data_IF_372792678896
#
_entry.id   IF_372792678896
#
_cell.length_a   1.000
_cell.length_b   1.000
_cell.length_c   1.000
_cell.angle_alpha   90.00
_cell.angle_beta   90.00
_cell.angle_gamma   90.00
#
_symmetry.space_group_name_H-M   'P 1'
#
loop_
_entity.id
_entity.type
_entity.pdbx_description
1 polymer ?
#
# COMPACT_ATOMS: atom_id res chain seq x y z
N UNK A 1 60.95 37.05 40.11
CA UNK A 1 60.62 36.86 38.64
C UNK A 1 60.66 35.00 38.47
N UNK A 2 59.07 34.62 38.84
CA UNK A 2 58.52 33.37 38.38
C UNK A 2 58.71 33.33 36.83
N UNK A 3 58.53 32.43 36.14
CA UNK A 3 57.77 31.29 36.04
C UNK A 3 58.21 29.80 35.39
N UNK A 4 57.18 28.95 36.26
CA UNK A 4 57.25 27.77 35.59
C UNK A 4 57.93 26.62 35.11
N UNK A 5 57.79 25.67 35.19
CA UNK A 5 58.02 23.93 34.90
C UNK A 5 57.25 23.66 34.11
N UNK A 6 57.93 23.10 33.02
CA UNK A 6 57.62 22.51 31.81
C UNK A 6 56.15 21.16 31.99
N UNK A 7 55.91 21.08 30.14
CA UNK A 7 54.22 21.06 30.50
C UNK A 7 54.39 18.90 30.61
N UNK A 8 53.13 18.80 31.28
CA UNK A 8 52.82 17.12 30.89
C UNK A 8 51.80 16.93 29.96
N UNK A 9 52.07 16.17 29.00
CA UNK A 9 50.90 16.07 27.86
C UNK A 9 50.37 14.75 28.72
N UNK A 10 48.92 14.46 28.36
CA UNK A 10 48.05 12.98 29.15
C UNK A 10 48.34 12.16 27.90
N UNK A 11 49.43 11.08 28.38
CA UNK A 11 49.42 9.82 27.55
C UNK A 11 48.13 9.08 27.00
N UNK A 12 48.14 9.26 25.67
CA UNK A 12 46.97 8.61 25.11
C UNK A 12 47.36 6.97 25.67
N UNK A 13 46.19 6.77 26.61
CA UNK A 13 46.09 4.98 26.76
C UNK A 13 45.32 4.61 25.69
N UNK A 14 46.08 3.74 24.87
CA UNK A 14 45.81 2.97 23.54
C UNK A 14 45.30 2.07 24.29
N UNK A 15 43.77 1.44 23.89
CA UNK A 15 42.92 0.70 24.23
C UNK A 15 43.25 -1.43 23.93
N UNK A 16 43.82 -2.01 24.94
CA UNK A 16 44.50 -3.58 24.64
C UNK A 16 43.74 -3.79 23.51
N UNK A 17 44.05 -4.74 22.36
CA UNK A 17 43.06 -5.48 21.38
C UNK A 17 42.75 -6.47 22.20
N UNK A 18 41.21 -6.74 21.99
CA UNK A 18 40.96 -8.38 22.50
C UNK A 18 39.73 -8.30 23.42
N UNK A 19 38.98 -7.21 23.66
CA UNK A 19 37.64 -7.20 24.27
C UNK A 19 36.41 -6.80 23.34
N UNK A 20 36.00 -7.85 22.53
CA UNK A 20 34.95 -8.32 22.34
C UNK A 20 33.74 -8.25 23.25
N UNK A 21 33.35 -7.65 23.94
CA UNK A 21 32.37 -8.07 24.88
C UNK A 21 31.29 -8.29 23.77
N UNK A 22 31.13 -9.68 24.21
CA UNK A 22 30.18 -10.72 23.45
C UNK A 22 28.66 -10.23 24.04
N UNK A 23 27.77 -8.66 23.56
CA UNK A 23 26.65 -8.90 24.20
C UNK A 23 25.77 -10.32 23.42
N UNK A 24 25.02 -10.91 24.87
CA UNK A 24 23.98 -11.31 24.55
C UNK A 24 22.86 -11.18 23.45
N UNK A 25 22.62 -11.50 21.93
CA UNK A 25 22.31 -11.05 20.92
C UNK A 25 20.58 -11.05 21.91
N UNK A 26 19.44 -9.96 22.24
CA UNK A 26 18.23 -9.79 22.65
C UNK A 26 17.78 -10.18 21.35
N UNK A 27 17.79 -11.60 21.04
CA UNK A 27 17.00 -12.09 19.84
C UNK A 27 15.26 -12.26 20.33
N UNK A 28 14.94 -12.17 21.18
CA UNK A 28 13.57 -12.86 21.56
C UNK A 28 13.15 -10.91 21.29
N UNK A 29 13.60 -9.45 21.63
CA UNK A 29 13.15 -8.86 21.52
C UNK A 29 12.82 -8.25 19.87
N UNK A 30 14.27 -8.52 19.29
CA UNK A 30 14.55 -7.85 17.57
C UNK A 30 12.91 -9.03 16.67
N UNK A 31 12.62 -9.61 17.16
CA UNK A 31 12.01 -10.91 16.27
C UNK A 31 9.98 -10.22 17.11
N UNK A 32 10.13 -10.06 18.12
CA UNK A 32 8.79 -9.38 18.48
C UNK A 32 8.86 -8.27 17.72
N UNK A 33 9.43 -7.04 17.41
CA UNK A 33 9.61 -5.74 17.16
C UNK A 33 9.28 -6.25 15.71
N UNK A 34 9.97 -7.15 15.25
CA UNK A 34 9.58 -7.26 13.54
C UNK A 34 8.58 -7.96 13.26
N UNK A 35 7.81 -8.69 14.41
CA UNK A 35 6.53 -9.33 14.18
C UNK A 35 5.24 -7.78 14.01
N UNK A 36 5.11 -7.16 14.91
CA UNK A 36 4.63 -5.48 15.68
C UNK A 36 4.83 -4.97 14.01
N UNK A 37 5.75 -4.69 13.61
CA UNK A 37 6.18 -3.72 12.49
C UNK A 37 5.24 -4.61 11.03
N UNK A 38 4.98 -5.71 10.97
CA UNK A 38 4.57 -7.06 9.76
C UNK A 38 3.42 -6.49 10.28
N UNK A 39 2.21 -6.67 11.33
CA UNK A 39 1.66 -6.12 11.54
C UNK A 39 0.73 -5.00 11.11
N UNK A 40 1.96 -3.79 11.74
CA UNK A 40 1.56 -2.77 11.25
C UNK A 40 1.51 -2.58 9.42
N UNK A 41 2.22 -3.46 9.33
CA UNK A 41 2.34 -3.30 7.37
C UNK A 41 1.06 -3.81 6.71
N UNK A 42 0.69 -4.47 7.66
CA UNK A 42 -0.43 -4.97 7.03
C UNK A 42 -2.07 -4.22 7.37
N UNK A 43 -1.61 -3.71 8.35
CA UNK A 43 -3.05 -2.63 8.84
C UNK A 43 -2.62 -1.52 7.50
N UNK A 44 -1.78 -1.21 6.95
CA UNK A 44 -1.72 -0.49 6.47
C UNK A 44 -1.86 -0.51 4.61
N UNK A 45 -1.93 -1.50 4.50
CA UNK A 45 -2.03 -2.63 3.33
C UNK A 45 -4.05 -2.35 3.73
N UNK A 46 -4.42 -2.61 4.35
CA UNK A 46 -5.94 -2.89 4.90
C UNK A 46 -6.56 -1.34 4.63
N UNK A 47 -5.87 -0.49 5.50
CA UNK A 47 -6.34 0.71 4.95
C UNK A 47 -6.26 1.49 4.06
N UNK A 48 -5.46 1.37 3.38
CA UNK A 48 -5.39 1.68 1.63
C UNK A 48 -6.53 0.93 0.96
N UNK A 49 -6.44 -0.38 0.98
CA UNK A 49 -7.58 -1.35 0.53
C UNK A 49 -9.00 -0.55 0.66
N UNK A 50 -8.99 0.05 1.87
CA UNK A 50 -10.08 0.79 2.39
C UNK A 50 -10.59 2.02 1.92
N UNK A 51 -9.46 2.39 1.12
CA UNK A 51 -9.55 3.78 0.06
C UNK A 51 -9.67 3.53 -0.93
N UNK A 52 -9.14 2.64 -1.66
CA UNK A 52 -9.27 2.10 -2.90
C UNK A 52 -10.88 1.55 -2.76
N UNK A 53 -11.53 0.91 -1.94
CA UNK A 53 -13.22 0.58 -1.79
C UNK A 53 -13.94 1.79 -1.73
N UNK A 54 -13.43 2.36 -0.73
CA UNK A 54 -14.51 3.49 -1.43
C UNK A 54 -14.23 4.14 -2.70
N UNK A 55 -13.20 4.93 -3.19
CA UNK A 55 -13.29 4.72 -4.85
C UNK A 55 -14.03 4.03 -5.58
N UNK A 56 -13.82 2.58 -5.04
CA UNK A 56 -14.88 1.39 -6.18
C UNK A 56 -16.97 2.63 -6.04
N UNK A 57 -16.80 2.57 -4.68
CA UNK A 57 -18.06 2.74 -4.18
C UNK A 57 -18.74 4.35 -4.55
N UNK A 58 -17.66 5.40 -5.17
CA UNK A 58 -17.71 6.47 -5.61
C UNK A 58 -18.26 6.79 -6.97
N UNK A 59 -17.77 5.39 -7.56
CA UNK A 59 -17.70 5.57 -9.07
C UNK A 59 -18.28 4.58 -9.63
N UNK A 60 -19.09 3.72 -8.85
CA UNK A 60 -20.11 2.72 -8.90
C UNK A 60 -21.11 3.18 -9.82
N UNK A 61 -21.78 4.50 -10.11
CA UNK A 61 -22.89 5.07 -10.65
C UNK A 61 -22.66 4.81 -12.02
N UNK A 62 -20.55 5.07 -12.74
CA UNK A 62 -20.34 3.95 -13.70
C UNK A 62 -19.21 2.92 -13.62
N UNK A 63 -19.45 2.03 -13.87
CA UNK A 63 -19.03 0.71 -14.24
C UNK A 63 -17.22 0.89 -15.13
N UNK A 64 -17.62 1.65 -16.20
CA UNK A 64 -16.70 1.55 -17.05
C UNK A 64 -15.49 2.36 -16.46
N UNK A 65 -16.23 3.59 -16.03
CA UNK A 65 -15.31 4.25 -15.22
C UNK A 65 -14.54 4.07 -14.13
N UNK A 66 -15.06 2.93 -13.16
CA UNK A 66 -14.71 1.96 -11.85
C UNK A 66 -13.51 1.53 -12.77
N UNK A 67 -14.15 0.60 -13.51
CA UNK A 67 -13.09 -0.55 -13.69
C UNK A 67 -11.83 0.01 -14.46
N UNK A 68 -12.15 0.78 -15.19
CA UNK A 68 -11.10 1.78 -15.63
C UNK A 68 -9.61 2.31 -14.65
N UNK A 69 -10.61 2.80 -13.86
CA UNK A 69 -9.55 3.28 -12.58
C UNK A 69 -8.72 2.52 -11.95
N UNK A 70 -9.71 1.47 -11.64
CA UNK A 70 -8.88 0.16 -11.55
C UNK A 70 -7.70 -0.44 -12.08
N UNK A 71 -7.96 -0.69 -13.04
CA UNK A 71 -7.52 -1.04 -14.55
C UNK A 71 -5.74 -0.53 -14.53
N UNK A 72 -6.06 1.08 -14.56
CA UNK A 72 -4.95 1.71 -15.14
C UNK A 72 -4.16 1.60 -13.71
N UNK A 73 -4.86 1.55 -12.52
CA UNK A 73 -3.81 2.03 -11.30
C UNK A 73 -2.81 0.35 -11.22
N UNK A 74 -3.89 -0.54 -11.72
CA UNK A 74 -3.18 -1.95 -11.58
C UNK A 74 -2.22 -2.06 -12.85
N UNK A 75 -2.17 -1.43 -13.76
CA UNK A 75 -1.07 -1.43 -14.96
C UNK A 75 0.23 -0.49 -14.95
N UNK A 76 0.06 0.87 -13.78
CA UNK A 76 1.04 1.48 -14.14
C UNK A 76 1.95 1.73 -12.47
N UNK A 77 1.33 0.68 -11.32
CA UNK A 77 2.14 0.92 -10.41
C UNK A 77 2.96 -0.15 -10.05
N UNK A 78 2.89 -1.30 -10.25
CA UNK A 78 3.71 -2.64 -10.21
C UNK A 78 3.75 -3.72 -10.82
N UNK A 79 4.95 -4.65 -10.97
CA UNK A 79 4.94 -5.29 -11.55
C UNK A 79 4.13 -6.62 -11.23
N UNK A 80 3.09 -7.08 -12.37
CA UNK A 80 1.79 -7.99 -11.75
C UNK A 80 2.53 -9.35 -10.46
N UNK A 81 3.57 -9.45 -10.18
CA UNK A 81 3.92 -10.42 -9.25
C UNK A 81 4.37 -10.14 -8.04
N UNK A 82 3.84 -8.58 -8.11
CA UNK A 82 4.09 -8.11 -6.64
C UNK A 82 2.99 -8.24 -5.56
N UNK A 83 3.76 -8.98 -4.19
CA UNK A 83 2.52 -9.35 -3.50
C UNK A 83 1.59 -8.16 -3.19
N UNK A 84 1.70 -7.35 -3.40
CA UNK A 84 1.14 -6.01 -2.58
C UNK A 84 0.06 -5.33 -4.14
N UNK A 85 0.33 -5.66 -4.89
CA UNK A 85 -0.37 -5.77 -5.90
C UNK A 85 -1.40 -6.85 -6.09
N UNK A 86 -1.28 -8.03 -5.68
CA UNK A 86 -2.04 -9.26 -5.74
C UNK A 86 -3.30 -9.15 -4.73
N UNK A 87 -2.79 -8.45 -3.61
CA UNK A 87 -3.94 -8.37 -2.44
C UNK A 87 -4.75 -7.24 -2.64
N UNK A 88 -4.04 -6.50 -3.52
CA UNK A 88 -4.98 -4.87 -3.74
C UNK A 88 -6.07 -5.54 -5.14
N UNK A 89 -5.10 -6.69 -5.99
CA UNK A 89 -6.25 -7.32 -7.39
C UNK A 89 -7.48 -8.09 -6.53
N UNK A 90 -7.40 -8.94 -5.27
CA UNK A 90 -8.16 -9.63 -4.69
C UNK A 90 -8.96 -8.58 -3.89
N UNK A 91 -8.66 -7.67 -3.56
CA UNK A 91 -9.46 -6.71 -2.79
C UNK A 91 -10.51 -6.02 -3.72
N UNK A 92 -9.74 -5.89 -5.19
CA UNK A 92 -10.90 -5.23 -6.30
C UNK A 92 -12.19 -5.96 -6.52
N UNK A 93 -11.45 -6.82 -7.08
CA UNK A 93 -12.63 -8.53 -7.71
C UNK A 93 -13.76 -8.80 -6.41
N UNK A 94 -12.79 -8.75 -4.86
CA UNK A 94 -13.86 -9.19 -4.15
C UNK A 94 -14.88 -7.86 -3.97
N UNK A 95 -14.66 -6.69 -3.64
CA UNK A 95 -15.32 -5.44 -3.42
C UNK A 95 -16.25 -5.36 -4.73
N UNK A 96 -15.76 -5.36 -5.88
CA UNK A 96 -16.78 -5.54 -7.30
C UNK A 96 -17.62 -6.67 -7.31
N UNK A 97 -17.08 -7.71 -7.25
CA UNK A 97 -18.14 -9.06 -7.36
C UNK A 97 -19.53 -9.19 -6.40
N UNK A 98 -18.65 -8.97 -5.17
CA UNK A 98 -19.71 -8.83 -3.81
C UNK A 98 -20.79 -8.06 -3.98
N UNK A 99 -20.13 -6.74 -3.79
CA UNK A 99 -21.05 -5.59 -3.52
C UNK A 99 -21.17 -4.56 -4.69
N UNK A 100 -20.61 -4.51 -5.72
CA UNK A 100 -21.18 -3.69 -7.34
C UNK A 100 -21.91 -4.22 -8.19
N UNK A 101 -21.20 -5.68 -8.82
CA UNK A 101 -21.91 -6.16 -9.68
C UNK A 101 -23.40 -6.93 -9.62
N UNK A 102 -23.64 -7.40 -8.26
CA UNK A 102 -24.92 -7.22 -8.04
C UNK A 102 -25.93 -6.31 -7.50
N UNK A 103 -25.70 -5.09 -7.55
CA UNK A 103 -26.18 -4.05 -7.35
C UNK A 103 -26.08 -3.32 -8.65
N UNK A 104 -25.92 -3.68 -9.85
CA UNK A 104 -25.97 -2.73 -11.19
C UNK A 104 -27.12 -2.38 -12.04
N UNK A 105 -28.11 -1.98 -11.59
CA UNK A 105 -28.83 -1.34 -12.13
C UNK A 105 -28.30 -0.73 -14.13
N UNK A 106 -28.82 -1.18 -15.00
CA UNK A 106 -28.57 -0.79 -16.48
C UNK A 106 -27.99 0.03 -16.66
N UNK A 107 -26.44 0.00 -16.68
CA UNK A 107 -25.29 0.95 -16.84
C UNK A 107 -26.29 1.83 -17.68
N UNK A 108 -25.54 3.45 -17.18
CA UNK A 108 -26.25 4.79 -18.11
C UNK A 108 -25.00 4.72 -19.29
N UNK A 109 -25.73 4.54 -20.48
CA UNK A 109 -24.38 4.84 -21.61
C UNK A 109 -24.06 6.15 -21.87
N UNK A 110 -22.19 6.19 -21.58
CA UNK A 110 -21.83 6.93 -22.22
C UNK A 110 -21.30 7.90 -21.50
N UNK A 111 -21.22 8.38 -20.40
CA UNK A 111 -20.62 9.08 -19.21
C UNK A 111 -19.71 8.99 -18.21
N UNK A 112 -18.73 9.81 -17.97
CA UNK A 112 -17.83 9.85 -16.84
C UNK A 112 -18.90 9.63 -15.29
N UNK A 113 -18.23 9.04 -14.73
CA UNK A 113 -18.83 8.97 -13.19
C UNK A 113 -19.09 10.56 -12.44
N UNK A 114 -20.22 10.51 -12.10
CA UNK A 114 -20.07 12.71 -11.50
C UNK A 114 -19.27 12.41 -10.54
N UNK A 115 -18.35 11.23 -9.84
CA UNK A 115 -17.42 11.64 -8.36
C UNK A 115 -15.94 11.64 -9.54
N UNK A 116 -15.76 10.80 -10.92
CA UNK A 116 -14.93 11.40 -11.43
C UNK A 116 -13.58 12.08 -11.56
N UNK A 117 -13.83 13.10 -11.04
CA UNK A 117 -13.02 14.07 -11.05
C UNK A 117 -12.36 14.26 -9.77
N UNK A 118 -12.89 14.07 -8.36
CA UNK A 118 -13.15 13.87 -7.05
C UNK A 118 -11.85 12.74 -6.95
N UNK A 119 -12.20 11.33 -7.26
CA UNK A 119 -11.49 10.48 -7.29
C UNK A 119 -9.98 10.43 -8.23
N UNK A 120 -9.83 11.32 -9.28
CA UNK A 120 -8.59 11.42 -10.06
C UNK A 120 -7.21 12.38 -9.06
N UNK A 121 -8.44 13.27 -8.24
CA UNK A 121 -7.30 13.73 -7.30
C UNK A 121 -6.24 12.66 -6.45
N UNK A 122 -6.73 11.65 -6.44
CA UNK A 122 -6.15 10.84 -5.17
C UNK A 122 -5.52 9.95 -6.06
N UNK A 123 -5.20 10.21 -7.46
CA UNK A 123 -4.30 9.28 -8.43
C UNK A 123 -3.13 9.23 -7.64
N UNK A 124 -2.15 10.25 -7.71
CA UNK A 124 -1.03 10.46 -6.96
C UNK A 124 -0.99 9.98 -5.59
N UNK A 125 -1.37 9.87 -4.79
CA UNK A 125 -1.45 9.16 -3.47
C UNK A 125 -1.99 7.70 -3.72
N UNK A 126 -2.81 7.18 -3.81
CA UNK A 126 -2.47 5.80 -4.47
C UNK A 126 -1.23 5.26 -5.10
N UNK A 127 -1.23 5.93 -5.64
CA UNK A 127 0.39 5.16 -6.62
C UNK A 127 1.71 5.46 -5.98
N UNK A 128 1.41 6.55 -4.96
CA UNK A 128 2.82 6.80 -3.68
C UNK A 128 2.63 5.51 -3.23
N UNK A 129 1.48 5.58 -2.62
CA UNK A 129 0.69 4.43 -1.39
C UNK A 129 1.60 2.98 -1.59
N UNK A 130 1.45 2.68 -3.20
CA UNK A 130 1.11 1.71 -3.68
C UNK A 130 3.08 1.05 -3.58
N UNK A 131 3.43 1.83 -3.92
CA UNK A 131 5.07 1.78 -4.46
C UNK A 131 5.44 1.65 -3.01
N UNK A 132 5.23 2.61 -2.25
CA UNK A 132 6.03 3.02 -0.44
C UNK A 132 5.61 1.65 0.12
N UNK A 133 4.36 1.11 -0.21
CA UNK A 133 3.75 -0.14 0.98
C UNK A 133 4.60 -1.73 0.38
N UNK A 134 4.62 -1.58 -1.23
CA UNK A 134 5.62 -2.62 -1.93
C UNK A 134 6.59 -3.08 -1.07
N UNK A 135 7.34 -1.42 -1.34
CA UNK A 135 8.92 -1.53 -0.89
C UNK A 135 9.39 -2.10 0.50
N UNK A 136 8.32 -1.40 1.63
CA UNK A 136 8.07 -1.91 3.10
C UNK A 136 7.85 -3.33 2.48
N UNK A 137 7.25 -4.19 2.50
CA UNK A 137 6.75 -5.43 2.16
C UNK A 137 8.11 -6.38 1.93
N UNK A 138 8.61 -5.83 0.72
CA UNK A 138 9.86 -6.61 0.17
C UNK A 138 11.13 -6.32 1.33
N UNK A 139 11.03 -5.16 2.13
CA UNK A 139 12.65 -4.74 3.41
C UNK A 139 12.10 -5.87 4.33
N UNK A 140 10.46 -6.34 4.68
CA UNK A 140 10.13 -7.31 5.94
C UNK A 140 10.41 -9.06 5.24
N UNK A 141 10.45 -9.08 4.24
CA UNK A 141 10.49 -10.17 3.60
C UNK A 141 11.68 -11.19 3.77
N UNK A 142 12.89 -10.21 3.78
CA UNK A 142 14.68 -10.47 3.46
C UNK A 142 14.81 -10.89 4.86
N UNK A 143 14.79 -12.11 5.16
CA UNK A 143 15.31 -12.87 6.22
C UNK A 143 16.82 -12.42 7.08
N UNK A 144 17.58 -11.67 6.14
CA UNK A 144 18.61 -11.48 6.18
C UNK A 144 19.86 -10.10 6.21
N UNK A 145 18.49 -8.97 6.54
CA UNK A 145 18.89 -7.71 6.84
C UNK A 145 18.48 -7.26 7.53
N UNK A 146 19.69 -6.58 8.79
CA UNK A 146 19.50 -5.38 9.36
C UNK A 146 19.45 -4.18 8.58
N UNK A 147 18.30 -3.83 9.16
CA UNK A 147 17.49 -2.17 8.64
C UNK A 147 17.99 -1.68 10.00
N UNK A 148 17.60 -0.06 9.70
CA UNK A 148 17.68 0.77 10.85
C UNK A 148 15.95 0.88 11.55
N UNK A 149 15.80 0.22 12.38
CA UNK A 149 14.23 0.25 13.12
C UNK A 149 13.54 1.85 13.16
N UNK A 150 14.82 2.91 13.10
CA UNK A 150 14.17 4.09 13.36
C UNK A 150 13.77 4.88 11.73
N UNK A 151 14.12 4.16 10.81
CA UNK A 151 13.94 4.30 9.33
C UNK A 151 12.50 3.59 8.85
N UNK A 152 12.67 2.88 9.35
CA UNK A 152 11.39 1.76 8.94
C UNK A 152 10.17 2.38 9.96
N UNK A 153 10.11 2.50 10.74
CA UNK A 153 9.32 3.39 11.92
C UNK A 153 9.06 4.92 11.37
N UNK A 154 9.92 5.39 10.66
CA UNK A 154 9.69 6.86 10.17
C UNK A 154 8.85 6.70 8.97
N UNK A 155 9.49 5.27 7.86
CA UNK A 155 8.57 5.72 6.81
C UNK A 155 7.43 5.08 7.13
N UNK A 156 6.74 4.67 8.07
CA UNK A 156 5.48 3.88 8.30
C UNK A 156 5.19 5.21 9.07
N UNK A 157 5.13 6.12 9.34
CA UNK A 157 4.49 6.73 9.91
C UNK A 157 4.49 8.20 9.12
N UNK A 158 5.03 8.04 8.40
CA UNK A 158 5.45 9.05 6.81
C UNK A 158 3.93 8.61 6.25
N UNK A 159 3.89 7.16 6.07
CA UNK A 159 3.03 6.47 4.94
C UNK A 159 0.97 7.07 5.05
N UNK A 160 1.24 6.92 7.17
CA UNK A 160 0.41 7.22 7.79
C UNK A 160 -0.35 8.59 7.48
N UNK A 161 0.65 9.66 7.49
CA UNK A 161 0.35 10.81 7.55
C UNK A 161 0.29 11.60 6.13
N UNK A 162 0.84 11.08 5.23
CA UNK A 162 1.59 11.68 3.82
C UNK A 162 0.45 11.23 3.20
N UNK A 163 -0.11 10.03 2.83
CA UNK A 163 -0.81 8.89 2.17
C UNK A 163 -1.76 8.44 2.33
N UNK A 164 -2.37 7.89 3.38
CA UNK A 164 -3.61 7.36 4.14
C UNK A 164 -4.11 8.60 4.44
N UNK A 165 -3.88 9.62 5.36
CA UNK A 165 -4.13 10.86 6.00
C UNK A 165 -4.83 11.71 4.15
N UNK A 166 -4.29 11.84 3.78
CA UNK A 166 -4.54 12.69 2.63
C UNK A 166 -5.71 11.69 1.35
N UNK A 167 -5.66 10.47 1.59
CA UNK A 167 -6.60 9.60 0.69
C UNK A 167 -7.66 10.03 1.83
N UNK A 168 -8.16 9.49 3.03
CA UNK A 168 -8.93 10.04 3.62
C UNK A 168 -9.46 10.82 3.59
N UNK A 169 -8.97 12.45 3.79
CA UNK A 169 -9.46 13.96 3.41
C UNK A 169 -9.76 13.80 2.33
N UNK A 170 -9.47 13.67 1.10
CA UNK A 170 -9.96 13.61 0.49
C UNK A 170 -11.57 13.20 -0.18
N UNK A 171 -11.07 11.56 0.43
CA UNK A 171 -12.49 10.99 -0.10
C UNK A 171 -13.40 11.37 0.81
N UNK A 172 -13.27 11.49 2.67
CA UNK A 172 -14.22 12.45 3.09
C UNK A 172 -15.10 13.32 2.42
N UNK A 173 -14.88 13.88 1.45
CA UNK A 173 -15.68 15.28 1.04
C UNK A 173 -16.72 14.20 0.12
N UNK A 174 -17.08 13.38 0.16
CA UNK A 174 -17.85 12.34 -0.88
C UNK A 174 -18.62 11.40 -0.27
N UNK A 175 -18.19 11.15 1.64
CA UNK A 175 -18.46 10.17 2.45
C UNK A 175 -20.29 9.66 2.15
N UNK A 176 -20.84 10.66 2.20
CA UNK A 176 -22.33 10.46 1.75
C UNK A 176 -22.83 9.50 0.91
N UNK A 177 -22.11 10.06 -0.40
CA UNK A 177 -22.36 9.32 -1.76
C UNK A 177 -21.98 7.88 -2.10
N UNK A 178 -20.69 7.69 -1.19
CA UNK A 178 -20.28 5.72 -0.97
C UNK A 178 -20.72 5.63 -0.13
N UNK A 179 -21.48 6.07 0.86
CA UNK A 179 -22.37 5.24 2.02
C UNK A 179 -24.28 5.08 1.15
N UNK A 180 -24.53 6.06 0.16
CA UNK A 180 -25.21 5.99 -0.16
C UNK A 180 -25.42 4.91 -1.27
N UNK A 181 -24.39 4.29 -1.77
CA UNK A 181 -24.08 3.15 -2.52
C UNK A 181 -23.99 2.29 -1.98
N UNK A 182 -23.89 2.20 -0.69
CA UNK A 182 -23.91 0.75 -0.31
C UNK A 182 -22.34 0.27 0.46
N UNK A 183 -21.59 1.46 0.52
CA UNK A 183 -20.12 1.44 1.23
C UNK A 183 -20.76 0.90 2.38
N UNK A 184 -20.10 0.01 3.42
CA UNK A 184 -20.11 -0.38 5.17
C UNK A 184 -18.09 -0.67 5.25
N UNK A 185 -18.07 0.59 5.89
CA UNK A 185 -16.72 1.00 6.34
C UNK A 185 -16.15 -0.72 7.17
N UNK A 186 -16.39 -0.86 8.13
CA UNK A 186 -16.46 -2.01 9.51
C UNK A 186 -16.29 -3.52 8.38
N UNK A 187 -17.92 -3.81 7.57
CA UNK A 187 -17.83 -4.91 6.77
C UNK A 187 -16.57 -4.85 5.63
N UNK A 188 -16.39 -3.68 5.20
CA UNK A 188 -15.40 -3.75 4.21
C UNK A 188 -13.83 -4.51 4.42
N UNK A 189 -13.34 -3.28 5.97
CA UNK A 189 -12.58 -3.51 6.29
C UNK A 189 -12.16 -5.02 6.80
N UNK A 190 -13.17 -5.72 7.90
CA UNK A 190 -12.97 -6.75 8.32
C UNK A 190 -12.57 -7.90 6.89
N UNK A 191 -13.21 -7.97 5.76
CA UNK A 191 -13.25 -8.53 4.84
C UNK A 191 -11.83 -8.79 4.45
N UNK A 192 -11.51 -7.27 3.79
CA UNK A 192 -10.22 -6.79 3.26
C UNK A 192 -9.34 -7.29 4.41
N UNK A 193 -9.22 -7.17 5.57
CA UNK A 193 -8.46 -7.69 6.89
C UNK A 193 -7.53 -8.93 6.56
N UNK A 194 -9.01 -9.60 5.96
CA UNK A 194 -8.73 -11.92 5.59
C UNK A 194 -7.63 -11.81 4.97
N UNK A 195 -7.99 -10.96 3.65
CA UNK A 195 -7.07 -10.83 2.03
C UNK A 195 -5.81 -10.32 2.30
N UNK A 196 -5.34 -9.76 3.53
CA UNK A 196 -3.99 -9.52 3.80
C UNK A 196 -3.36 -10.03 5.06
N UNK A 197 -4.06 -10.65 5.82
CA UNK A 197 -3.40 -11.89 7.02
C UNK A 197 -2.28 -12.69 6.39
N UNK A 198 -2.24 -13.03 5.69
CA UNK A 198 -1.00 -13.79 4.66
C UNK A 198 0.20 -13.25 3.94
N UNK A 199 0.11 -11.85 4.16
CA UNK A 199 0.79 -11.41 2.94
C UNK A 199 2.33 -11.54 3.51
N UNK A 200 2.62 -11.75 4.51
CA UNK A 200 4.39 -12.87 4.91
C UNK A 200 4.13 -14.15 5.15
N UNK A 201 3.15 -14.95 5.10
CA UNK A 201 2.97 -16.23 5.18
C UNK A 201 3.75 -16.57 4.25
N UNK A 202 5.15 -17.50 4.39
CA UNK A 202 5.34 -18.62 3.78
C UNK A 202 5.22 -19.75 2.70
N UNK A 203 4.14 -20.05 3.32
CA UNK A 203 3.65 -21.32 2.59
C UNK A 203 2.12 -20.33 1.88
N UNK A 204 1.80 -19.41 1.98
CA UNK A 204 1.14 -18.78 1.18
C UNK A 204 1.72 -17.97 0.24
N UNK A 205 2.95 -18.01 0.26
CA UNK A 205 3.45 -17.62 -1.20
C UNK A 205 3.99 -18.50 -1.94
N UNK A 206 2.82 -19.42 -2.31
CA UNK A 206 2.55 -19.72 -3.36
C UNK A 206 1.30 -18.46 -4.25
N UNK A 207 1.83 -17.47 -4.64
CA UNK A 207 1.35 -16.91 -5.62
C UNK A 207 0.25 -17.55 -6.28
N UNK A 208 -1.11 -16.53 -6.37
CA UNK A 208 -1.94 -17.05 -7.06
C UNK A 208 -1.35 -17.83 -8.38
N UNK A 209 -1.96 -18.86 -8.49
CA UNK A 209 -1.63 -19.67 -9.44
C UNK A 209 -1.96 -18.87 -10.54
N UNK A 210 -1.04 -18.04 -11.89
CA UNK A 210 -0.92 -17.29 -12.72
C UNK A 210 -2.28 -17.51 -13.81
N UNK A 211 -2.89 -18.64 -13.73
CA UNK A 211 -4.19 -18.89 -14.33
C UNK A 211 -5.32 -18.17 -13.46
N UNK A 212 -5.16 -18.25 -12.19
CA UNK A 212 -7.01 -17.78 -11.40
C UNK A 212 -6.18 -16.37 -10.92
N UNK A 213 -5.21 -15.48 -11.94
CA UNK A 213 -5.32 -14.12 -11.43
C UNK A 213 -5.28 -13.70 -12.84
N UNK A 214 -5.24 -14.53 -14.13
CA UNK A 214 -5.63 -14.47 -15.44
C UNK A 214 -7.29 -14.24 -15.28
N UNK A 215 -7.72 -15.58 -14.31
CA UNK A 215 -9.12 -15.50 -14.19
C UNK A 215 -9.88 -14.19 -13.61
N UNK A 216 -9.08 -13.80 -12.45
CA UNK A 216 -9.75 -12.17 -11.82
C UNK A 216 -9.43 -11.40 -13.13
N UNK A 217 -8.34 -11.18 -13.82
CA UNK A 217 -8.39 -10.19 -14.75
C UNK A 217 -9.03 -10.17 -15.96
N UNK A 218 -9.75 -11.28 -16.23
CA UNK A 218 -10.37 -11.66 -17.30
C UNK A 218 -12.21 -11.41 -16.59
N UNK A 219 -12.22 -11.90 -15.74
CA UNK A 219 -13.50 -11.44 -14.96
C UNK A 219 -13.74 -9.70 -14.72
N UNK A 220 -12.78 -9.33 -14.20
CA UNK A 220 -13.14 -7.55 -13.72
C UNK A 220 -13.05 -7.07 -15.04
N UNK A 221 -12.22 -7.45 -16.39
CA UNK A 221 -12.03 -6.44 -17.24
C UNK A 221 -12.80 -6.70 -18.31
N UNK A 222 -13.37 -7.83 -18.57
CA UNK A 222 -14.16 -8.13 -19.52
C UNK A 222 -15.26 -7.21 -19.99
N UNK A 223 -15.50 -6.13 -19.03
CA UNK A 223 -16.63 -5.33 -19.77
C UNK A 223 -16.26 -3.96 -19.82
N UNK A 224 -14.87 -3.65 -20.02
CA UNK A 224 -14.35 -2.96 -21.05
C UNK A 224 -13.55 -3.45 -21.99
N UNK A 225 -13.09 -4.65 -21.83
CA UNK A 225 -12.07 -5.31 -22.94
C UNK A 225 -13.00 -5.12 -24.57
N UNK A 226 -13.42 -4.05 -25.28
CA UNK A 226 -14.19 -3.76 -26.64
C UNK A 226 -14.24 -2.75 -26.93
N UNK A 227 -14.60 -1.46 -24.92
CA UNK A 227 -15.09 -0.29 -25.43
C UNK A 227 -13.67 0.50 -24.80
N UNK A 228 -13.22 1.67 -25.88
CA UNK A 228 -11.85 2.57 -25.80
C UNK A 228 -13.06 3.86 -25.21
N UNK A 229 -13.64 3.65 -23.79
CA UNK A 229 -13.95 5.14 -23.83
C UNK A 229 -12.88 6.33 -23.41
N UNK A 230 -13.30 7.05 -24.18
CA UNK A 230 -12.20 8.38 -24.43
C UNK A 230 -12.68 9.02 -23.10
N UNK A 231 -11.77 9.24 -22.32
CA UNK A 231 -11.84 9.91 -21.74
C UNK A 231 -10.42 10.07 -21.40
N UNK A 232 -9.80 10.99 -21.50
CA UNK A 232 -8.23 11.46 -21.68
C UNK A 232 -8.18 11.77 -19.79
N UNK A 233 -7.42 10.70 -18.94
CA UNK A 233 -6.67 11.18 -17.94
C UNK A 233 -5.34 11.35 -18.71
N UNK A 234 -5.14 12.88 -18.36
CA UNK A 234 -3.96 12.78 -18.98
C UNK A 234 -2.83 11.88 -17.91
N UNK A 235 -2.08 10.82 -18.96
CA UNK A 235 -1.06 10.18 -18.38
C UNK A 235 -0.51 11.23 -17.50
N UNK A 236 -0.07 11.41 -16.02
CA UNK A 236 0.93 12.09 -15.23
C UNK A 236 2.12 11.02 -15.54
N UNK A 237 2.81 11.48 -15.83
CA UNK A 237 4.52 10.69 -16.10
C UNK A 237 4.35 10.41 -14.54
N UNK A 238 4.81 9.38 -14.34
CA UNK A 238 5.56 8.92 -12.74
C UNK A 238 6.47 9.34 -12.57
N UNK A 239 6.79 10.09 -11.62
CA UNK A 239 7.74 10.87 -11.65
C UNK A 239 8.19 9.91 -10.32
N UNK A 240 9.35 9.29 -10.50
CA UNK A 240 9.95 8.42 -9.36
C UNK A 240 11.42 9.26 -9.08
N UNK A 241 10.93 10.19 -7.68
CA UNK A 241 11.97 10.62 -6.73
C UNK A 241 11.24 9.83 -4.90
N UNK A 242 11.17 8.93 -4.92
CA UNK A 242 11.57 8.23 -3.77
C UNK A 242 12.71 6.85 -3.65
N UNK A 243 14.12 7.84 -3.35
CA UNK A 243 15.10 6.72 -2.85
C UNK A 243 14.81 7.15 -1.45
N UNK A 244 14.68 5.62 -0.75
CA UNK A 244 14.81 5.35 0.25
C UNK A 244 16.29 5.18 0.65
#
# INVERSE_FOLDING_TARGET
MEPKPTGCLPRRIRPLPGSYKYYPDDTGSDALWKEHIREEVVQLGVDLSVSLAISMFLLCDDIHTMLWFCFKLFKYTLPPSNPVSERLLRVVHYVYSKDIKPKNRACRDGGNSVQWELVRTTWKDFTDGIIILSRLVLILRKKDCSFDDRLLSSAIAKYKQQVLKELEDKLMSAKDVSELNGFERETVASNVSDLWKSLFDEEAGESTPEVARSRILSDLFQPISGHSCHGEIPTLPVTYPYIL
#
